data_IF_755997287821
#
_entry.id   IF_755997287821
#
_cell.length_a   1.000
_cell.length_b   1.000
_cell.length_c   1.000
_cell.angle_alpha   90.00
_cell.angle_beta   90.00
_cell.angle_gamma   90.00
#
_symmetry.space_group_name_H-M   'P 1'
#
loop_
_entity.id
_entity.type
_entity.pdbx_description
1 polymer ?
#
# COMPACT_ATOMS: atom_id res chain seq x y z
N UNK A 1 21.32 -3.37 -2.19
CA UNK A 1 20.08 -2.21 -2.01
C UNK A 1 18.76 -2.47 -1.74
N UNK A 2 17.68 -2.18 -0.64
CA UNK A 2 16.64 -2.59 -0.99
C UNK A 2 15.87 -1.44 -0.70
N UNK A 3 14.98 -1.64 -2.20
CA UNK A 3 13.85 -0.77 -2.12
C UNK A 3 12.90 -0.64 -1.28
N UNK A 4 12.20 0.36 -0.90
CA UNK A 4 11.30 -0.05 0.01
C UNK A 4 10.28 0.81 -0.18
N UNK A 5 9.17 0.68 -0.20
CA UNK A 5 7.93 1.47 -0.83
C UNK A 5 7.65 2.44 -0.09
N UNK A 6 8.12 4.01 -0.02
CA UNK A 6 8.10 4.86 1.10
C UNK A 6 6.47 5.45 0.23
N UNK A 7 5.74 5.76 1.17
CA UNK A 7 4.10 6.22 1.03
C UNK A 7 3.55 7.53 1.69
N UNK A 8 3.93 8.88 1.38
CA UNK A 8 3.48 9.83 2.13
C UNK A 8 2.30 10.46 1.53
N UNK A 9 1.09 10.94 2.95
CA UNK A 9 -0.05 11.05 2.97
C UNK A 9 0.12 12.81 3.25
N UNK A 10 -0.84 13.28 2.82
CA UNK A 10 -0.74 14.85 3.42
C UNK A 10 -2.49 14.98 4.30
N UNK A 11 -2.32 14.85 5.71
CA UNK A 11 -3.31 14.85 6.15
C UNK A 11 -4.64 15.88 6.18
N UNK A 12 -4.29 16.85 5.92
CA UNK A 12 -5.32 18.08 5.78
C UNK A 12 -6.57 17.37 4.43
N UNK A 13 -5.64 17.56 3.55
CA UNK A 13 -5.95 16.84 1.78
C UNK A 13 -6.35 15.61 1.17
N UNK A 14 -5.59 14.68 2.11
CA UNK A 14 -5.91 13.56 2.06
C UNK A 14 -5.14 12.93 0.41
N UNK A 15 -3.96 14.03 0.31
CA UNK A 15 -3.52 13.56 -1.19
C UNK A 15 -2.44 12.23 -0.75
N UNK A 16 -1.86 11.25 -1.46
CA UNK A 16 -1.70 10.03 -0.90
C UNK A 16 -0.34 10.28 -2.43
N UNK A 17 0.96 10.10 -2.45
CA UNK A 17 1.71 9.89 -2.97
C UNK A 17 3.07 8.81 -2.96
N UNK A 18 3.71 8.23 -3.82
CA UNK A 18 4.44 7.27 -3.88
C UNK A 18 6.01 8.09 -3.92
N UNK A 19 7.27 7.55 -3.27
CA UNK A 19 8.29 8.26 -3.57
C UNK A 19 8.99 7.48 -4.10
N UNK A 20 9.60 7.74 -4.80
CA UNK A 20 10.85 7.25 -5.52
C UNK A 20 12.14 7.31 -5.15
N UNK A 21 12.66 8.84 -4.78
CA UNK A 21 13.89 8.60 -3.80
C UNK A 21 13.14 9.96 -3.15
N UNK A 22 13.64 9.94 -1.70
CA UNK A 22 12.88 10.87 -1.07
C UNK A 22 13.97 12.06 -1.04
N UNK A 23 13.64 12.85 0.06
CA UNK A 23 14.40 13.82 0.66
C UNK A 23 15.23 13.58 1.05
N UNK A 24 16.67 14.31 0.83
CA UNK A 24 17.98 13.88 2.01
C UNK A 24 18.45 14.89 2.76
N UNK A 25 17.78 16.12 2.90
CA UNK A 25 18.81 17.14 3.44
C UNK A 25 17.86 16.68 5.13
N UNK A 26 18.70 17.40 6.07
CA UNK A 26 18.19 17.47 7.42
C UNK A 26 16.78 18.57 7.47
N UNK A 27 15.67 18.18 8.07
CA UNK A 27 14.82 19.40 8.12
C UNK A 27 13.90 19.26 7.20
N UNK A 28 14.08 18.76 6.01
CA UNK A 28 13.47 18.87 4.85
C UNK A 28 12.75 18.06 4.79
N UNK A 29 11.38 18.42 3.85
CA UNK A 29 10.65 17.26 3.74
C UNK A 29 10.08 17.59 2.59
N UNK A 30 8.44 16.91 2.44
CA UNK A 30 7.91 17.32 1.11
C UNK A 30 7.04 17.79 1.69
N UNK A 31 5.98 18.72 1.30
CA UNK A 31 4.84 19.60 1.67
C UNK A 31 3.39 19.42 0.76
N UNK A 32 2.60 19.59 1.82
CA UNK A 32 1.00 19.62 0.58
C UNK A 32 0.37 20.56 1.99
N UNK A 33 -0.25 21.66 1.63
CA UNK A 33 -1.37 21.98 2.41
C UNK A 33 -0.55 22.95 3.32
N UNK A 34 0.81 23.30 3.02
CA UNK A 34 1.40 24.16 4.18
C UNK A 34 1.69 23.35 5.51
N UNK A 35 1.87 21.92 4.89
CA UNK A 35 2.55 20.94 6.06
C UNK A 35 3.32 20.12 5.56
N UNK A 36 4.00 19.24 6.42
CA UNK A 36 4.61 18.44 6.02
C UNK A 36 4.43 16.98 5.58
N UNK A 37 3.90 16.49 4.60
CA UNK A 37 3.26 15.08 4.32
C UNK A 37 3.90 13.82 5.03
N UNK A 38 2.53 13.13 5.56
CA UNK A 38 3.03 11.64 6.81
C UNK A 38 3.86 10.79 6.02
N UNK A 39 4.78 10.23 6.40
CA UNK A 39 5.29 8.94 5.66
C UNK A 39 4.31 7.93 6.55
N UNK A 40 3.92 7.47 6.04
CA UNK A 40 3.15 5.77 6.52
C UNK A 40 3.59 4.73 6.75
N UNK A 41 3.55 4.20 7.80
CA UNK A 41 4.12 3.20 8.07
C UNK A 41 3.13 2.03 8.30
N UNK A 42 3.32 0.96 7.35
CA UNK A 42 2.47 -0.25 6.96
C UNK A 42 2.80 -0.83 8.61
N UNK A 43 1.09 -1.38 9.04
CA UNK A 43 0.91 -2.14 9.99
C UNK A 43 0.56 -1.10 11.10
N UNK A 44 0.66 -0.45 11.60
CA UNK A 44 0.90 0.73 12.59
C UNK A 44 -0.31 0.87 13.00
N UNK A 45 -1.53 1.17 11.93
CA UNK A 45 -2.75 1.81 12.91
C UNK A 45 -3.35 0.63 13.67
N UNK A 46 -4.17 0.58 14.80
CA UNK A 46 -4.94 0.05 15.61
C UNK A 46 -6.07 -0.12 15.01
N UNK A 47 -6.43 -1.24 14.00
CA UNK A 47 -7.82 -1.54 13.68
C UNK A 47 -7.48 -3.16 13.15
N UNK A 48 -8.21 -3.91 12.46
CA UNK A 48 -8.86 -5.52 12.55
C UNK A 48 -7.57 -5.72 11.49
N UNK A 49 -6.54 -6.34 11.88
CA UNK A 49 -5.40 -6.97 11.37
C UNK A 49 -5.86 -7.94 10.01
N UNK A 50 -7.15 -8.56 10.29
CA UNK A 50 -7.66 -9.36 9.59
C UNK A 50 -8.08 -9.39 8.80
N UNK A 51 -9.01 -7.36 8.47
CA UNK A 51 -9.70 -7.30 7.88
C UNK A 51 -8.82 -6.08 6.53
N UNK A 52 -7.61 -6.27 7.17
CA UNK A 52 -6.29 -5.46 6.13
C UNK A 52 -4.94 -5.65 6.01
N UNK A 53 -4.66 -6.31 6.30
CA UNK A 53 -3.36 -7.21 6.02
C UNK A 53 -3.62 -7.98 4.76
N UNK A 54 -3.15 -8.17 3.31
CA UNK A 54 -3.24 -8.63 2.40
C UNK A 54 -3.05 -9.92 2.58
N UNK A 55 -3.94 -10.95 2.13
CA UNK A 55 -3.46 -12.45 1.72
C UNK A 55 -3.56 -12.94 0.14
N UNK A 56 -2.41 -14.08 0.58
CA UNK A 56 -2.09 -14.70 -1.24
C UNK A 56 -2.02 -15.58 -1.16
N UNK A 57 -2.33 -16.15 -2.28
CA UNK A 57 -1.94 -17.36 -3.06
C UNK A 57 -1.41 -17.40 -4.32
N UNK A 58 -0.46 -18.73 -3.88
CA UNK A 58 0.52 -18.75 -5.67
C UNK A 58 -0.55 -19.75 -6.30
N UNK A 59 -0.63 -19.71 -7.71
CA UNK A 59 -1.70 -20.16 -8.57
C UNK A 59 -0.26 -20.00 -9.94
N UNK A 60 0.13 -21.66 -10.23
CA UNK A 60 1.33 -21.42 -11.14
C UNK A 60 2.16 -20.62 -11.44
N UNK A 61 2.66 -19.26 -12.02
CA UNK A 61 3.42 -18.25 -12.04
C UNK A 61 3.06 -17.02 -11.77
N UNK A 62 1.60 -17.13 -10.97
CA UNK A 62 0.90 -15.82 -10.76
C UNK A 62 0.39 -16.11 -8.82
N UNK A 63 0.62 -14.75 -8.24
CA UNK A 63 -0.05 -14.46 -7.12
C UNK A 63 -1.17 -13.65 -7.43
N UNK A 64 -2.10 -14.28 -6.50
CA UNK A 64 -3.41 -14.17 -5.85
C UNK A 64 -3.77 -13.15 -5.23
N UNK A 65 -4.03 -12.29 -4.84
CA UNK A 65 -3.79 -11.62 -3.66
C UNK A 65 -5.49 -10.88 -3.25
N UNK A 66 -5.84 -11.23 -2.31
CA UNK A 66 -7.06 -10.79 -1.45
C UNK A 66 -6.64 -9.82 -0.26
N UNK A 67 -7.59 -8.77 -0.14
CA UNK A 67 -8.19 -7.94 1.13
C UNK A 67 -9.12 -8.66 1.43
N UNK A 68 -9.48 -9.03 3.03
CA UNK A 68 -10.65 -9.31 3.67
C UNK A 68 -11.50 -7.83 3.81
N UNK A 69 -11.60 -6.86 3.24
CA UNK A 69 -12.39 -5.56 3.49
C UNK A 69 -13.43 -4.91 3.02
N UNK A 70 -14.37 -4.33 3.58
CA UNK A 70 -15.53 -3.98 3.26
C UNK A 70 -14.97 -2.79 1.68
N UNK A 71 -16.00 -2.70 0.70
CA UNK A 71 -15.64 -2.06 -0.45
C UNK A 71 -16.68 -1.35 -0.70
N UNK A 72 -17.22 -0.32 0.44
CA UNK A 72 -18.37 0.92 0.29
C UNK A 72 -17.79 1.90 0.22
N UNK A 73 -18.28 3.11 -0.56
CA UNK A 73 -18.06 4.36 -1.69
C UNK A 73 -17.31 4.92 -0.16
N UNK A 74 -17.28 5.17 0.55
CA UNK A 74 -16.37 5.96 1.57
C UNK A 74 -15.11 5.44 2.46
N UNK A 75 -15.78 4.27 2.35
CA UNK A 75 -14.59 3.33 3.25
C UNK A 75 -14.09 1.86 2.55
N UNK A 76 -12.77 1.45 2.27
CA UNK A 76 -12.73 0.56 0.62
C UNK A 76 -11.26 0.72 0.44
N UNK A 77 -10.92 -0.44 0.32
CA UNK A 77 -9.07 -0.73 0.12
C UNK A 77 -9.05 0.15 -1.56
N UNK A 78 -8.38 1.26 -1.63
CA UNK A 78 -7.83 1.97 -3.01
C UNK A 78 -6.89 1.45 -4.30
N UNK A 79 -6.20 0.71 -3.33
CA UNK A 79 -4.86 0.46 -4.32
C UNK A 79 -4.13 -1.19 -3.31
N UNK A 80 -3.66 -2.14 -4.33
CA UNK A 80 -2.98 -3.42 -3.74
C UNK A 80 -1.49 -3.02 -5.01
N UNK A 81 -0.72 -2.99 -4.00
CA UNK A 81 0.85 -3.09 -5.03
C UNK A 81 1.74 -3.83 -4.87
N UNK A 82 2.76 -4.52 -5.11
CA UNK A 82 4.00 -5.66 -4.99
C UNK A 82 5.29 -5.33 -5.25
N UNK A 83 6.36 -5.10 -4.68
CA UNK A 83 7.56 -4.69 -4.54
C UNK A 83 8.47 -5.38 -4.92
N UNK A 84 9.37 -5.87 -5.20
CA UNK A 84 10.98 -6.52 -4.95
C UNK A 84 11.98 -6.10 -5.61
N UNK A 85 12.96 -5.45 -5.09
CA UNK A 85 14.33 -5.38 -5.74
C UNK A 85 13.70 -4.37 -6.88
N UNK A 86 13.08 -3.13 -7.16
CA UNK A 86 13.02 -2.00 -7.88
C UNK A 86 11.90 -2.66 -8.99
N UNK A 87 11.55 -3.86 -8.69
CA UNK A 87 9.87 -4.30 -9.70
C UNK A 87 8.98 -3.96 -8.40
N UNK A 88 8.05 -2.81 -9.43
CA UNK A 88 7.20 -2.38 -8.79
C UNK A 88 5.05 -2.47 -9.63
N UNK A 89 4.64 -3.13 -8.64
CA UNK A 89 3.27 -3.35 -9.95
C UNK A 89 2.18 -2.96 -8.99
N UNK A 90 1.10 -2.04 -9.48
CA UNK A 90 0.46 -1.80 -8.78
C UNK A 90 -1.49 -1.86 -9.47
N UNK A 91 -2.28 -1.96 -9.02
CA UNK A 91 -3.50 -2.00 -9.27
C UNK A 91 -4.49 -1.10 -8.52
N UNK A 92 -5.19 -0.29 -9.10
CA UNK A 92 -6.44 0.77 -8.53
C UNK A 92 -7.55 -0.08 -8.48
N UNK A 93 -8.02 -0.02 -7.25
CA UNK A 93 -9.82 -0.46 -6.93
C UNK A 93 -10.21 0.46 -6.69
N UNK A 94 -11.34 0.15 -6.95
CA UNK A 94 -12.58 0.98 -7.13
C UNK A 94 -14.14 0.22 -5.65
N UNK A 95 -14.74 0.99 -5.35
CA UNK A 95 -15.73 0.70 -4.16
C UNK A 95 -17.21 -0.42 -5.15
N UNK A 96 -17.29 -1.41 -4.35
CA UNK A 96 -18.29 -2.55 -4.72
C UNK A 96 -17.70 -2.89 -5.90
N UNK A 97 -16.30 -3.35 -5.94
CA UNK A 97 -15.71 -4.81 -6.82
C UNK A 97 -14.90 -5.38 -5.26
N UNK A 98 -13.96 -6.57 -5.72
CA UNK A 98 -13.88 -7.07 -4.94
C UNK A 98 -12.42 -6.64 -4.80
N UNK A 99 -11.51 -6.66 -3.70
CA UNK A 99 -10.56 -6.28 -3.13
C UNK A 99 -9.45 -7.56 -3.69
N UNK A 100 -9.31 -7.60 -4.63
CA UNK A 100 -8.64 -8.51 -5.09
C UNK A 100 -7.90 -8.55 -6.40
N UNK A 101 -6.42 -8.36 -6.73
CA UNK A 101 -5.71 -8.36 -7.79
C UNK A 101 -4.39 -9.64 -8.29
N UNK A 102 -4.06 -9.79 -9.83
CA UNK A 102 -3.08 -10.60 -9.82
C UNK A 102 -1.79 -9.94 -9.98
N UNK A 103 -0.47 -10.69 -9.99
CA UNK A 103 0.27 -10.23 -10.69
C UNK A 103 1.33 -11.49 -10.83
N UNK A 104 2.46 -10.89 -11.05
CA UNK A 104 3.28 -12.57 -11.36
C UNK A 104 4.19 -12.57 -10.30
N UNK A 105 4.35 -13.85 -9.66
CA UNK A 105 4.89 -14.24 -8.85
C UNK A 105 6.25 -13.94 -8.29
N UNK A 106 6.75 -13.49 -7.30
CA UNK A 106 8.31 -12.94 -7.41
C UNK A 106 8.32 -13.33 -5.42
N UNK A 107 9.31 -14.43 -5.38
CA UNK A 107 9.42 -14.75 -3.96
C UNK A 107 10.16 -13.65 -3.34
N UNK A 108 9.72 -13.42 -2.03
CA UNK A 108 10.09 -12.65 -0.98
C UNK A 108 9.79 -11.02 -1.54
N UNK A 109 8.95 -11.07 -2.37
CA UNK A 109 8.27 -9.62 -2.79
C UNK A 109 7.28 -9.58 -1.28
N UNK A 110 7.22 -8.11 -1.37
CA UNK A 110 6.41 -7.02 -0.20
C UNK A 110 4.90 -6.64 -0.98
N UNK A 111 4.24 -7.64 -0.71
CA UNK A 111 2.29 -6.63 -0.70
C UNK A 111 1.98 -6.08 -0.27
N UNK A 112 0.88 -4.77 -0.80
CA UNK A 112 0.66 -3.63 0.05
C UNK A 112 -0.82 -3.39 -0.41
N UNK A 113 -1.68 -3.19 0.78
CA UNK A 113 -2.87 -2.63 0.33
C UNK A 113 -3.44 -1.32 1.26
N UNK A 114 -4.07 -0.83 0.64
CA UNK A 114 -3.78 0.62 1.57
C UNK A 114 -5.80 1.16 1.51
N UNK A 115 -6.06 1.31 3.10
CA UNK A 115 -7.45 1.11 3.01
C UNK A 115 -7.80 2.98 3.19
N UNK A 116 -8.41 3.56 2.65
CA UNK A 116 -8.49 4.91 3.24
C UNK A 116 -8.84 5.68 4.23
N UNK A 117 -8.90 5.00 5.26
CA UNK A 117 -9.70 4.68 6.34
C UNK A 117 -8.37 4.28 7.78
N UNK A 118 -7.56 3.62 7.21
CA UNK A 118 -6.86 2.85 8.43
C UNK A 118 -5.53 2.51 7.83
N UNK A 119 -5.07 3.38 6.47
CA UNK A 119 -3.90 3.21 6.47
C UNK A 119 -3.15 2.10 5.48
N UNK A 120 -1.99 1.98 5.56
CA UNK A 120 -1.06 1.27 5.23
C UNK A 120 -1.29 -0.25 5.34
N UNK A 121 -1.18 -1.15 5.09
CA UNK A 121 -1.31 -2.49 5.29
C UNK A 121 0.00 -3.65 4.42
N UNK A 122 0.87 -4.05 5.27
CA UNK A 122 1.60 -5.02 4.48
C UNK A 122 1.49 -6.37 4.85
N UNK A 123 2.28 -7.55 4.07
CA UNK A 123 2.50 -8.74 3.96
C UNK A 123 3.57 -9.29 3.47
N UNK A 124 4.65 -10.19 3.36
CA UNK A 124 5.79 -10.50 2.75
C UNK A 124 5.44 -11.76 1.94
N UNK A 125 5.47 -12.25 1.02
CA UNK A 125 5.50 -12.93 0.11
C UNK A 125 6.84 -14.32 0.15
N UNK A 126 6.28 -15.22 0.54
CA UNK A 126 7.71 -16.45 0.80
C UNK A 126 7.73 -17.24 -0.68
#
# INVERSE_FOLDING_TARGET
>A
MKNTLIIKKCLKCGAVIKIINDCKCDGCGINCCNEKMTTLIPNSVDANIEKHVPSYKIVEDEIFITVNHVMEKEHFIEWIAMEKDGIYNEVQLYPEQNAECRFKYIPGAKIYAYCNKHGLWMAVVE
#
